data_IF_638180544636
#
_entry.id   IF_638180544636
#
_cell.length_a   1.000
_cell.length_b   1.000
_cell.length_c   1.000
_cell.angle_alpha   90.00
_cell.angle_beta   90.00
_cell.angle_gamma   90.00
#
_symmetry.space_group_name_H-M   'P 1'
#
loop_
_entity.id
_entity.type
_entity.pdbx_description
1 polymer ?
#
# COMPACT_ATOMS: atom_id res chain seq x y z
N UNK A 1 -8.11 -1.09 16.25
CA UNK A 1 -6.67 -1.12 14.78
C UNK A 1 -6.93 -1.97 14.53
N UNK A 2 -7.03 -2.36 13.05
CA UNK A 2 -6.75 -3.63 12.07
C UNK A 2 -5.55 -3.70 11.56
N UNK A 3 -5.48 -4.98 11.58
CA UNK A 3 -3.65 -4.98 10.61
C UNK A 3 -4.03 -5.87 9.51
N UNK A 4 -2.82 -5.34 8.77
CA UNK A 4 -3.02 -6.49 7.29
C UNK A 4 -2.56 -7.90 7.55
N UNK A 5 -3.16 -9.10 6.67
CA UNK A 5 -3.04 -10.24 7.16
C UNK A 5 -1.85 -10.40 6.01
N UNK A 6 -1.76 -11.72 6.45
CA UNK A 6 -0.60 -12.02 5.32
C UNK A 6 -0.52 -11.64 4.31
N UNK A 7 -1.12 -11.93 3.21
CA UNK A 7 -1.25 -11.87 1.69
C UNK A 7 -1.91 -10.39 1.51
N UNK A 8 -2.13 -9.64 2.30
CA UNK A 8 -2.43 -7.98 2.24
C UNK A 8 -1.30 -7.35 2.39
N UNK A 9 -0.27 -8.21 3.17
CA UNK A 9 0.99 -7.22 3.87
C UNK A 9 2.29 -8.43 2.36
N UNK A 10 1.90 -8.81 2.42
CA UNK A 10 2.74 -9.39 0.80
C UNK A 10 2.73 -9.03 -0.91
N UNK A 11 1.49 -8.75 -0.89
CA UNK A 11 1.16 -8.13 -2.19
C UNK A 11 1.08 -6.24 -1.72
N UNK A 12 1.09 -5.82 -0.95
CA UNK A 12 1.90 -4.49 -0.45
C UNK A 12 3.41 -4.53 -0.51
N UNK A 13 4.34 -5.19 -0.28
CA UNK A 13 5.24 -5.62 -0.81
C UNK A 13 6.27 -5.27 -2.07
N UNK A 14 5.08 -6.74 -2.51
CA UNK A 14 4.70 -6.38 -4.13
C UNK A 14 4.99 -5.13 -4.91
N UNK A 15 3.97 -4.64 -4.40
CA UNK A 15 3.47 -3.27 -5.25
C UNK A 15 4.60 -2.34 -5.00
N UNK A 16 4.92 -2.50 -3.55
CA UNK A 16 6.39 -1.20 -3.21
C UNK A 16 7.42 -1.58 -4.03
N UNK A 17 7.71 -2.73 -3.80
CA UNK A 17 9.11 -3.04 -4.72
C UNK A 17 9.13 -2.55 -6.15
N UNK A 18 7.63 -2.88 -7.05
CA UNK A 18 7.31 -2.61 -8.36
C UNK A 18 7.59 -1.00 -8.11
N UNK A 19 6.56 -0.20 -7.51
CA UNK A 19 7.07 1.34 -7.51
C UNK A 19 8.08 1.47 -7.51
N UNK A 20 9.06 1.44 -6.29
CA UNK A 20 10.26 1.61 -6.54
C UNK A 20 11.19 1.36 -7.79
N UNK A 21 11.49 0.37 -8.46
CA UNK A 21 12.00 -0.51 -8.92
C UNK A 21 12.08 0.93 -10.47
N UNK A 22 10.63 1.40 -10.60
CA UNK A 22 10.18 1.95 -11.95
C UNK A 22 10.39 3.60 -11.71
N UNK A 23 10.44 4.15 -9.98
CA UNK A 23 10.90 5.24 -10.02
C UNK A 23 12.57 5.01 -9.76
N UNK A 24 13.47 4.33 -9.43
CA UNK A 24 14.20 4.13 -9.63
C UNK A 24 14.75 4.05 -11.24
N UNK A 25 14.09 3.64 -12.03
CA UNK A 25 14.65 3.55 -13.18
C UNK A 25 14.57 5.28 -13.77
N UNK A 26 13.21 5.41 -13.65
CA UNK A 26 13.25 7.33 -14.47
C UNK A 26 14.04 8.28 -13.51
N UNK A 27 14.81 7.93 -12.10
CA UNK A 27 16.02 8.84 -11.88
C UNK A 27 17.02 8.46 -12.50
N UNK A 28 17.26 7.17 -12.79
CA UNK A 28 18.42 6.53 -13.66
C UNK A 28 18.83 6.96 -15.37
N UNK A 29 16.96 7.45 -15.40
CA UNK A 29 17.21 8.26 -16.93
C UNK A 29 17.23 10.03 -17.12
N UNK A 30 17.10 10.32 -15.58
CA UNK A 30 17.75 11.84 -15.33
C UNK A 30 16.71 12.65 -15.17
N UNK A 31 15.89 12.29 -14.40
CA UNK A 31 14.06 12.38 -13.91
C UNK A 31 14.45 12.78 -12.23
N UNK A 32 15.75 13.88 -11.89
CA UNK A 32 16.32 13.73 -10.69
C UNK A 32 15.03 14.35 -9.88
N UNK A 33 13.93 15.22 -10.21
CA UNK A 33 12.92 15.30 -9.22
C UNK A 33 12.09 14.24 -8.40
N UNK A 34 12.34 13.03 -9.17
CA UNK A 34 11.78 12.01 -8.19
C UNK A 34 13.01 11.37 -7.16
N UNK A 35 14.29 12.20 -7.39
CA UNK A 35 15.18 11.27 -6.02
C UNK A 35 14.73 11.12 -4.72
N UNK A 36 13.80 12.56 -4.51
CA UNK A 36 13.15 12.62 -3.13
C UNK A 36 11.96 11.64 -2.89
N UNK A 37 11.26 10.96 -4.06
CA UNK A 37 10.19 10.10 -4.31
C UNK A 37 10.81 8.92 -3.77
N UNK A 38 11.91 8.59 -4.24
CA UNK A 38 12.85 7.32 -4.03
C UNK A 38 13.12 7.06 -2.87
N UNK A 39 13.84 7.99 -2.20
CA UNK A 39 14.46 8.00 -1.03
C UNK A 39 12.97 7.51 0.34
N UNK A 40 12.43 8.45 0.14
CA UNK A 40 10.79 7.63 0.69
C UNK A 40 10.36 6.22 0.23
N UNK A 41 10.21 6.03 -0.83
CA UNK A 41 10.04 4.68 -0.96
C UNK A 41 10.92 3.53 -0.32
N UNK A 42 11.96 3.76 -0.50
CA UNK A 42 13.02 2.94 0.15
C UNK A 42 13.38 3.26 1.81
N UNK A 43 12.88 4.28 2.18
CA UNK A 43 12.31 4.40 3.50
C UNK A 43 10.86 3.60 3.97
N UNK A 44 10.15 3.67 2.85
CA UNK A 44 8.64 2.55 3.33
C UNK A 44 9.28 1.45 3.47
N UNK A 45 9.76 0.61 2.43
CA UNK A 45 10.14 -0.71 1.85
C UNK A 45 10.71 -1.28 3.42
N UNK A 46 12.11 -0.07 3.86
CA UNK A 46 12.28 -1.22 5.46
C UNK A 46 11.69 -0.80 6.49
N UNK A 47 10.52 0.24 6.80
CA UNK A 47 9.43 -0.25 7.65
C UNK A 47 8.65 -1.06 7.37
N UNK A 48 8.23 -1.67 6.49
CA UNK A 48 7.26 -2.40 6.04
C UNK A 48 8.12 -3.98 6.62
N UNK A 49 9.10 -3.82 6.04
CA UNK A 49 10.43 -5.23 6.34
C UNK A 49 10.73 -5.30 8.21
N UNK A 50 10.69 -4.43 8.70
CA UNK A 50 11.00 -4.28 9.99
C UNK A 50 9.49 -4.80 10.83
N UNK A 51 8.58 -4.17 10.31
CA UNK A 51 7.27 -4.12 10.79
C UNK A 51 6.17 -4.90 10.78
N UNK A 52 4.80 -4.63 11.59
CA UNK A 52 3.32 -4.79 11.20
C UNK A 52 2.73 -3.92 10.98
N UNK A 53 2.42 -3.78 9.41
CA UNK A 53 1.00 -2.31 9.68
C UNK A 53 -0.03 -2.56 10.09
N UNK A 54 -0.28 -1.53 10.48
CA UNK A 54 -1.50 -0.59 11.55
C UNK A 54 -2.64 -0.16 10.09
N UNK A 55 -3.37 -0.87 9.87
CA UNK A 55 -4.51 0.56 9.33
C UNK A 55 -5.51 0.85 10.47
N UNK A 56 -5.44 2.10 10.19
CA UNK A 56 -6.37 3.31 10.99
C UNK A 56 -7.56 3.58 10.09
N UNK A 57 -8.99 2.93 10.57
CA UNK A 57 -10.09 3.28 9.72
C UNK A 57 -10.44 4.38 9.59
N UNK A 58 -10.83 5.17 8.20
CA UNK A 58 -11.14 6.49 8.32
C UNK A 58 -12.72 7.08 8.94
N UNK A 59 -12.95 7.47 10.25
CA UNK A 59 -14.14 7.63 11.04
C UNK A 59 -15.12 8.39 9.71
N UNK A 60 -16.50 7.53 9.71
CA UNK A 60 -17.44 7.83 8.77
C UNK A 60 -17.14 6.91 6.98
N UNK A 61 -15.89 6.18 7.03
CA UNK A 61 -16.19 4.92 5.68
C UNK A 61 -16.94 4.11 6.51
N UNK A 62 -18.69 3.87 6.42
CA UNK A 62 -19.04 2.57 6.42
C UNK A 62 -19.10 2.19 5.19
N UNK A 63 -18.05 0.82 5.31
CA UNK A 63 -18.59 -0.10 4.42
C UNK A 63 -19.43 -0.48 4.03
N UNK A 64 -20.09 -0.12 2.81
CA UNK A 64 -21.58 -0.38 2.15
C UNK A 64 -21.52 -2.05 2.07
N UNK A 65 -21.24 -3.19 2.69
CA UNK A 65 -21.67 -4.24 2.34
C UNK A 65 -23.01 -4.38 1.99
N UNK A 66 -23.11 -4.57 0.75
CA UNK A 66 -24.73 -4.66 0.04
C UNK A 66 -25.92 -5.39 1.04
N UNK A 67 -26.81 -4.67 1.60
CA UNK A 67 -27.88 -5.14 1.89
C UNK A 67 -28.53 -6.34 1.24
N UNK A 68 -28.70 -7.67 1.81
CA UNK A 68 -28.85 -9.09 0.94
C UNK A 68 -29.82 -8.63 0.57
N UNK A 69 -29.60 -9.37 -0.64
CA UNK A 69 -30.75 -9.75 -2.26
C UNK A 69 -31.27 -11.01 -1.75
N UNK A 70 -32.62 -10.65 -1.30
CA UNK A 70 -33.97 -12.09 -1.40
C UNK A 70 -34.73 -12.34 -0.48
N UNK A 71 -35.37 -11.49 -0.12
CA UNK A 71 -37.06 -12.65 0.39
C UNK A 71 -37.99 -12.06 -0.48
N UNK A 72 -38.68 -12.45 -1.57
CA UNK A 72 -39.40 -12.48 -2.16
C UNK A 72 -40.18 -13.62 -1.79
N UNK A 73 -41.16 -14.25 -1.17
CA UNK A 73 -42.62 -14.92 -1.05
C UNK A 73 -43.31 -14.41 -0.67
#
# INVERSE_FOLDING_TARGET
MQCLNFLQHLLLMEALNELTSSVRNRVAAGETLLQETLQELETIEKLLDTGTVHIKPLPGATRTTNKQIGEAA
#
